data_IF_081476589414
#
_entry.id   IF_081476589414
#
_cell.length_a   1.000
_cell.length_b   1.000
_cell.length_c   1.000
_cell.angle_alpha   90.00
_cell.angle_beta   90.00
_cell.angle_gamma   90.00
#
_symmetry.space_group_name_H-M   'P 1'
#
loop_
_entity.id
_entity.type
_entity.pdbx_description
1 polymer ?
#
# COMPACT_ATOMS: atom_id res chain seq x y z
N UNK A 1 -64.17 23.05 -23.77
CA UNK A 1 -62.96 23.34 -24.73
C UNK A 1 -61.62 24.09 -23.73
N UNK A 2 -62.32 25.29 -23.64
CA UNK A 2 -61.74 26.61 -22.59
C UNK A 2 -61.45 26.05 -21.32
N UNK A 3 -62.40 25.29 -20.55
CA UNK A 3 -61.92 24.81 -19.18
C UNK A 3 -60.78 23.97 -19.20
N UNK A 4 -60.86 22.99 -20.36
CA UNK A 4 -60.09 22.25 -20.21
C UNK A 4 -58.57 22.85 -20.61
N UNK A 5 -58.06 23.76 -21.17
CA UNK A 5 -57.08 24.89 -21.09
C UNK A 5 -56.30 25.13 -20.07
N UNK A 6 -57.28 26.03 -19.09
CA UNK A 6 -56.64 26.59 -18.44
C UNK A 6 -56.69 25.34 -17.20
N UNK A 7 -57.13 24.18 -17.10
CA UNK A 7 -56.35 23.23 -16.40
C UNK A 7 -55.26 22.67 -16.87
N UNK A 8 -55.06 22.73 -17.39
CA UNK A 8 -53.76 22.45 -18.56
C UNK A 8 -52.49 22.96 -18.10
N UNK A 9 -52.73 24.42 -18.22
CA UNK A 9 -52.07 25.58 -18.17
C UNK A 9 -51.54 25.82 -16.49
N UNK A 10 -52.93 25.21 -15.44
CA UNK A 10 -52.61 25.41 -14.21
C UNK A 10 -51.57 24.88 -13.96
N UNK A 11 -51.40 23.32 -14.56
CA UNK A 11 -50.46 21.80 -14.46
C UNK A 11 -49.59 21.95 -14.69
N UNK A 12 -48.90 23.31 -15.35
CA UNK A 12 -48.00 23.69 -16.04
C UNK A 12 -46.90 24.71 -15.22
N UNK A 13 -47.64 25.41 -14.58
CA UNK A 13 -46.96 26.35 -13.99
C UNK A 13 -46.39 25.21 -12.67
N UNK A 14 -47.27 24.62 -11.99
CA UNK A 14 -46.74 23.16 -11.00
C UNK A 14 -45.56 22.50 -11.13
N UNK A 15 -45.31 22.29 -12.21
CA UNK A 15 -43.60 22.03 -12.34
C UNK A 15 -42.93 23.16 -12.20
N UNK A 16 -42.96 24.42 -12.36
CA UNK A 16 -42.00 24.71 -12.51
C UNK A 16 -41.28 25.48 -10.76
N UNK A 17 -41.68 24.66 -10.18
CA UNK A 17 -41.22 25.02 -8.93
C UNK A 17 -40.96 23.78 -8.00
N UNK A 18 -40.76 23.11 -8.84
CA UNK A 18 -39.94 21.58 -8.10
C UNK A 18 -38.37 21.69 -8.52
N UNK A 19 -38.05 23.10 -8.84
CA UNK A 19 -36.19 22.99 -8.51
C UNK A 19 -35.93 23.05 -7.47
N UNK A 20 -35.29 21.67 -6.55
CA UNK A 20 -34.78 21.55 -5.88
C UNK A 20 -33.48 22.57 -5.42
N UNK A 21 -33.65 23.68 -4.22
CA UNK A 21 -32.95 24.77 -4.50
C UNK A 21 -31.51 23.95 -3.99
N UNK A 22 -31.00 24.07 -5.08
CA UNK A 22 -29.22 24.12 -5.01
C UNK A 22 -28.29 24.62 -3.81
N UNK A 23 -28.12 23.71 -2.90
CA UNK A 23 -27.33 24.51 -1.65
C UNK A 23 -25.75 24.97 -1.88
N UNK A 24 -25.58 25.69 -3.28
CA UNK A 24 -24.71 26.45 -3.96
C UNK A 24 -25.17 28.08 -3.77
N UNK A 25 -26.78 28.20 -3.95
CA UNK A 25 -27.34 29.43 -4.16
C UNK A 25 -27.39 30.78 -3.36
N UNK A 26 -25.80 30.34 -2.02
CA UNK A 26 -25.40 31.07 -1.20
C UNK A 26 -23.78 32.08 -2.29
N UNK A 27 -23.49 32.97 -1.77
CA UNK A 27 -22.14 32.86 -2.06
C UNK A 27 -21.05 32.52 -1.05
N UNK A 28 -20.58 31.82 -1.26
CA UNK A 28 -19.28 30.54 -1.20
C UNK A 28 -17.44 30.94 -1.50
N UNK A 29 -16.74 30.15 -0.10
CA UNK A 29 -15.32 30.87 -1.28
C UNK A 29 -14.95 28.97 -0.98
N UNK A 30 -14.01 28.53 -1.75
CA UNK A 30 -13.84 26.97 -2.09
C UNK A 30 -12.27 26.97 -2.01
N UNK A 31 -12.02 26.28 -1.22
CA UNK A 31 -10.39 26.25 -0.45
C UNK A 31 -10.06 24.83 -0.71
N UNK A 32 -8.78 24.29 -1.53
CA UNK A 32 -8.26 23.37 -1.17
C UNK A 32 -6.94 23.17 -0.08
N UNK A 33 -6.71 22.09 0.37
CA UNK A 33 -5.45 21.85 0.83
C UNK A 33 -4.98 20.55 0.98
N UNK A 34 -3.36 20.39 0.68
CA UNK A 34 -2.60 19.19 0.80
C UNK A 34 -2.08 18.90 2.20
N UNK A 35 -2.00 17.77 2.79
CA UNK A 35 -1.19 17.08 3.84
C UNK A 35 -0.43 16.01 3.72
N UNK A 36 0.57 15.93 3.80
CA UNK A 36 1.74 14.64 3.18
C UNK A 36 2.16 14.43 4.51
N UNK A 37 3.21 13.01 4.92
CA UNK A 37 3.76 12.97 5.75
C UNK A 37 4.96 11.41 4.86
N UNK A 38 6.21 11.30 5.25
CA UNK A 38 6.52 10.15 5.17
C UNK A 38 7.08 9.55 6.13
N UNK A 39 7.12 7.98 6.40
CA UNK A 39 6.95 6.62 7.54
C UNK A 39 8.11 5.94 6.71
N UNK A 40 8.48 5.32 8.15
CA UNK A 40 9.56 3.84 7.42
C UNK A 40 8.02 3.00 7.65
N UNK A 41 8.30 2.12 6.76
CA UNK A 41 7.47 0.76 6.93
C UNK A 41 7.75 -0.08 7.91
N UNK A 42 7.02 -0.30 8.63
CA UNK A 42 6.92 -1.68 9.60
C UNK A 42 6.19 -3.00 9.67
N UNK A 43 5.87 -2.81 8.06
CA UNK A 43 5.65 -4.29 7.27
C UNK A 43 6.23 -4.16 6.35
N UNK A 44 7.08 -5.68 6.09
CA UNK A 44 7.97 -5.79 4.59
C UNK A 44 7.59 -7.27 4.73
N UNK A 45 6.59 -7.85 3.21
CA UNK A 45 6.75 -8.81 2.61
C UNK A 45 8.04 -9.38 1.71
N UNK A 46 8.07 -10.59 1.85
CA UNK A 46 9.27 -11.02 1.36
C UNK A 46 8.28 -12.39 0.80
N UNK A 47 8.44 -12.28 -0.66
CA UNK A 47 8.10 -14.15 -1.21
C UNK A 47 9.25 -14.83 -1.23
N UNK A 48 9.16 -16.20 -0.76
CA UNK A 48 10.18 -17.26 -0.47
C UNK A 48 9.58 -18.36 -1.70
N UNK A 49 10.64 -18.56 -2.63
CA UNK A 49 10.28 -19.52 -3.58
C UNK A 49 10.99 -20.97 -3.64
N UNK A 50 10.86 -21.87 -2.83
CA UNK A 50 11.50 -23.25 -3.09
C UNK A 50 11.11 -24.31 -4.11
N UNK A 51 12.28 -24.59 -4.50
CA UNK A 51 12.19 -25.50 -5.78
C UNK A 51 13.08 -26.30 -5.27
N UNK A 52 12.88 -27.92 -6.23
CA UNK A 52 13.89 -28.99 -6.03
C UNK A 52 14.86 -29.05 -7.17
N UNK A 53 14.40 -27.74 -8.36
CA UNK A 53 15.57 -27.41 -9.40
C UNK A 53 16.63 -26.97 -9.00
N UNK A 54 16.96 -25.98 -8.00
CA UNK A 54 17.48 -25.40 -7.30
C UNK A 54 18.92 -26.01 -6.83
N UNK A 55 18.35 -26.75 -6.51
CA UNK A 55 19.66 -27.74 -5.39
C UNK A 55 20.34 -29.01 -6.56
N UNK A 56 19.91 -28.96 -7.89
CA UNK A 56 20.02 -29.82 -8.97
C UNK A 56 19.34 -30.86 -8.37
N UNK A 57 18.40 -31.37 -7.98
CA UNK A 57 17.43 -32.38 -7.40
C UNK A 57 18.06 -33.37 -6.33
N UNK A 58 19.02 -32.18 -5.46
CA UNK A 58 20.08 -33.42 -4.34
C UNK A 58 18.90 -32.68 -3.02
N UNK A 59 17.91 -32.23 -2.96
CA UNK A 59 17.44 -32.03 -1.96
C UNK A 59 15.65 -31.80 -1.81
N UNK A 60 14.84 -32.58 -1.33
CA UNK A 60 13.51 -32.59 -1.65
C UNK A 60 12.92 -31.58 -1.36
N UNK A 61 11.79 -30.83 -1.89
CA UNK A 61 11.01 -29.67 -1.07
C UNK A 61 10.78 -29.81 0.34
N UNK A 62 10.56 -30.60 0.82
CA UNK A 62 10.07 -31.28 1.94
C UNK A 62 11.66 -31.21 3.35
N UNK A 63 12.31 -31.44 2.41
CA UNK A 63 14.09 -30.96 3.38
C UNK A 63 14.51 -29.45 3.16
N UNK A 64 14.00 -28.68 2.33
CA UNK A 64 13.74 -27.40 2.06
C UNK A 64 13.31 -26.86 2.78
N UNK A 65 11.73 -27.16 3.01
CA UNK A 65 11.04 -26.66 4.13
C UNK A 65 11.34 -27.25 5.62
N UNK A 66 12.28 -27.95 5.93
CA UNK A 66 12.61 -27.82 6.85
C UNK A 66 13.66 -26.72 7.65
N UNK A 67 14.63 -26.87 6.25
CA UNK A 67 16.01 -26.28 6.33
C UNK A 67 15.56 -24.37 6.88
N UNK A 68 14.84 -24.10 5.84
CA UNK A 68 13.82 -22.85 5.87
C UNK A 68 13.50 -22.45 7.18
N UNK A 69 12.52 -23.61 8.12
CA UNK A 69 11.86 -22.85 9.06
C UNK A 69 12.93 -22.67 10.25
N UNK A 70 14.02 -23.71 10.09
CA UNK A 70 15.05 -23.65 11.24
C UNK A 70 16.00 -22.74 10.95
N UNK A 71 16.04 -22.51 9.52
CA UNK A 71 17.17 -20.79 9.34
C UNK A 71 16.50 -19.61 10.12
N UNK A 72 15.35 -19.64 9.76
CA UNK A 72 14.02 -18.58 10.06
C UNK A 72 14.01 -18.32 11.44
N UNK A 73 13.81 -19.14 11.97
CA UNK A 73 13.53 -19.94 13.87
C UNK A 73 14.78 -19.69 14.46
N UNK A 74 16.00 -19.62 13.80
CA UNK A 74 17.57 -19.18 14.35
C UNK A 74 17.31 -18.03 14.46
N UNK A 75 17.24 -17.14 13.44
CA UNK A 75 17.04 -15.63 13.45
C UNK A 75 16.07 -14.41 13.73
N UNK A 76 15.27 -15.50 15.01
CA UNK A 76 14.08 -15.47 15.79
C UNK A 76 12.49 -15.11 15.03
N UNK A 77 12.29 -15.65 13.92
CA UNK A 77 11.30 -15.31 13.01
C UNK A 77 9.92 -16.25 13.64
N UNK A 78 8.74 -15.88 14.26
CA UNK A 78 7.60 -16.87 14.56
C UNK A 78 7.32 -17.44 13.28
N UNK A 79 7.45 -18.38 12.65
CA UNK A 79 7.23 -18.92 11.50
C UNK A 79 5.96 -19.06 11.37
N UNK A 80 4.94 -19.18 12.70
CA UNK A 80 3.52 -19.75 12.85
C UNK A 80 2.74 -18.42 12.35
N UNK A 81 2.94 -17.25 12.72
CA UNK A 81 2.26 -16.50 12.50
C UNK A 81 3.03 -15.12 11.52
N UNK A 82 4.21 -15.49 11.07
CA UNK A 82 4.78 -14.55 10.14
C UNK A 82 5.02 -14.89 8.67
N UNK A 83 5.14 -16.53 8.81
CA UNK A 83 5.18 -17.52 7.31
C UNK A 83 3.57 -18.08 7.30
N UNK A 84 3.41 -17.64 5.53
CA UNK A 84 2.28 -18.22 4.91
C UNK A 84 2.49 -18.71 3.99
N UNK A 85 2.03 -20.09 3.53
CA UNK A 85 2.04 -20.48 2.15
C UNK A 85 1.32 -19.90 0.87
N UNK A 86 1.61 -19.63 0.31
CA UNK A 86 1.12 -18.68 -0.80
C UNK A 86 0.28 -19.52 -1.66
N UNK A 87 1.60 -20.54 -2.59
CA UNK A 87 0.98 -21.69 -3.86
C UNK A 87 1.96 -22.88 -3.57
N UNK A 88 1.52 -23.89 -4.37
CA UNK A 88 1.39 -25.33 -4.26
C UNK A 88 1.60 -25.65 -5.67
N UNK A 89 2.70 -25.77 -6.69
CA UNK A 89 2.60 -26.49 -7.45
C UNK A 89 3.38 -27.71 -7.98
N UNK A 90 3.10 -28.52 -9.06
CA UNK A 90 3.85 -29.63 -9.08
C UNK A 90 3.57 -29.77 -11.01
N UNK A 91 4.90 -29.74 -11.34
CA UNK A 91 4.88 -29.66 -12.71
C UNK A 91 5.50 -30.75 -13.17
N UNK A 92 4.98 -31.60 -14.28
CA UNK A 92 5.26 -32.55 -14.95
C UNK A 92 5.98 -31.91 -15.76
N UNK A 93 7.34 -33.04 -15.80
CA UNK A 93 8.34 -32.70 -17.72
C UNK A 93 8.54 -33.93 -17.56
N UNK A 94 7.69 -34.16 -19.30
CA UNK A 94 8.18 -35.10 -19.88
C UNK A 94 9.30 -34.99 -20.91
N UNK A 95 10.40 -35.90 -20.24
CA UNK A 95 11.55 -35.80 -21.54
C UNK A 95 11.33 -36.58 -22.37
N UNK A 96 11.83 -36.47 -23.43
CA UNK A 96 11.29 -38.02 -24.77
C UNK A 96 12.20 -39.25 -24.88
N UNK A 97 13.14 -39.17 -23.60
CA UNK A 97 13.93 -40.26 -22.96
C UNK A 97 14.18 -40.29 -21.56
N UNK A 98 13.67 -41.20 -21.01
CA UNK A 98 13.43 -41.68 -19.93
C UNK A 98 13.16 -40.61 -18.94
N UNK A 99 12.25 -41.07 -17.37
CA UNK A 99 11.90 -40.22 -16.55
C UNK A 99 11.35 -38.92 -16.28
N UNK A 100 10.25 -39.44 -15.56
CA UNK A 100 9.44 -38.31 -15.22
C UNK A 100 9.54 -37.93 -14.17
N UNK A 101 10.43 -36.37 -14.70
CA UNK A 101 10.93 -35.72 -13.09
C UNK A 101 9.63 -34.72 -12.76
N UNK A 102 8.95 -34.95 -11.74
CA UNK A 102 8.08 -34.57 -10.94
C UNK A 102 8.64 -33.03 -10.00
N UNK A 103 8.84 -31.70 -10.78
CA UNK A 103 9.34 -31.02 -10.16
C UNK A 103 8.53 -30.00 -9.00
N UNK A 104 8.74 -29.83 -7.89
CA UNK A 104 7.79 -29.42 -7.25
C UNK A 104 8.34 -28.30 -6.79
N UNK A 105 7.87 -26.99 -6.63
CA UNK A 105 7.79 -26.05 -5.91
C UNK A 105 6.69 -25.49 -5.49
N UNK A 106 7.09 -24.69 -4.05
CA UNK A 106 6.33 -24.08 -3.43
C UNK A 106 6.62 -22.23 -2.86
N UNK A 107 5.59 -21.69 -3.31
CA UNK A 107 5.87 -19.76 -2.48
C UNK A 107 5.50 -19.94 -0.65
N UNK A 108 6.04 -19.19 -0.48
CA UNK A 108 5.57 -18.69 1.02
C UNK A 108 5.58 -16.96 0.50
N UNK A 109 5.17 -16.28 1.84
CA UNK A 109 4.76 -15.10 2.12
C UNK A 109 5.71 -14.72 3.41
N UNK A 110 6.72 -14.20 3.86
CA UNK A 110 6.99 -13.83 4.82
C UNK A 110 6.91 -12.72 5.22
N UNK A 111 6.16 -12.38 6.81
CA UNK A 111 6.21 -10.96 6.91
C UNK A 111 7.31 -10.48 8.17
N UNK A 112 8.10 -9.37 8.04
CA UNK A 112 9.12 -8.87 8.73
C UNK A 112 9.11 -7.72 9.26
N UNK A 113 9.47 -6.98 10.25
CA UNK A 113 9.09 -5.68 10.54
C UNK A 113 10.20 -4.66 10.08
N UNK A 114 11.35 -5.37 10.22
CA UNK A 114 12.95 -3.93 9.82
C UNK A 114 13.29 -4.66 8.82
N UNK A 115 14.27 -3.78 8.30
CA UNK A 115 15.20 -3.99 6.87
C UNK A 115 16.29 -4.90 7.64
N UNK A 116 17.21 -4.77 8.75
CA UNK A 116 18.15 -5.82 8.99
C UNK A 116 17.72 -6.79 9.01
N UNK A 117 16.59 -7.35 9.74
CA UNK A 117 15.78 -8.29 9.98
C UNK A 117 15.16 -9.13 8.09
N UNK A 118 14.99 -8.02 7.57
CA UNK A 118 15.18 -9.07 6.15
C UNK A 118 16.19 -9.15 5.47
N UNK A 119 16.92 -8.25 6.09
CA UNK A 119 18.48 -8.88 5.10
C UNK A 119 18.99 -10.16 5.51
N UNK A 120 19.24 -10.57 6.89
CA UNK A 120 19.42 -11.66 7.62
C UNK A 120 18.71 -12.91 7.04
N UNK A 121 17.27 -12.79 6.74
CA UNK A 121 16.91 -13.44 6.51
C UNK A 121 17.01 -14.04 4.72
N UNK A 122 17.30 -12.98 4.14
CA UNK A 122 17.65 -13.33 2.95
C UNK A 122 19.09 -14.07 2.65
N UNK A 123 20.03 -13.45 3.85
CA UNK A 123 21.47 -14.14 4.38
C UNK A 123 21.33 -15.57 4.77
N UNK A 124 20.41 -16.07 5.41
CA UNK A 124 20.40 -17.34 5.90
C UNK A 124 19.83 -18.20 5.26
N UNK A 125 18.62 -17.70 4.25
CA UNK A 125 18.43 -18.62 3.24
C UNK A 125 19.30 -18.97 1.77
N UNK A 126 20.16 -18.28 1.55
CA UNK A 126 21.18 -17.93 0.63
C UNK A 126 21.92 -19.14 0.83
N UNK A 127 22.50 -18.93 2.00
CA UNK A 127 23.01 -19.78 2.91
C UNK A 127 22.67 -21.80 2.82
N UNK A 128 21.64 -21.59 2.82
CA UNK A 128 20.90 -23.27 2.65
C UNK A 128 20.27 -23.29 1.52
N UNK A 129 20.81 -22.79 0.30
CA UNK A 129 20.28 -22.85 -1.12
C UNK A 129 19.14 -22.62 -1.38
N UNK A 130 18.37 -21.57 -0.52
CA UNK A 130 17.27 -21.26 -0.87
C UNK A 130 17.58 -19.16 -1.37
N UNK A 131 17.72 -19.28 -2.59
CA UNK A 131 18.15 -17.93 -3.47
C UNK A 131 16.79 -17.06 -3.87
N UNK A 132 15.84 -17.74 -3.93
CA UNK A 132 14.47 -17.01 -4.81
C UNK A 132 13.69 -16.37 -3.70
N UNK A 133 14.28 -15.15 -2.78
CA UNK A 133 13.57 -14.58 -2.20
C UNK A 133 13.47 -13.06 -2.52
N UNK A 134 12.26 -12.44 -2.34
CA UNK A 134 12.32 -11.41 -3.37
C UNK A 134 11.35 -10.60 -2.73
N UNK A 135 11.25 -9.32 -2.39
CA UNK A 135 10.78 -7.99 -1.89
C UNK A 135 9.23 -7.48 -2.64
N UNK A 136 7.91 -8.80 -2.12
CA UNK A 136 6.83 -8.23 -2.66
C UNK A 136 6.14 -6.51 -2.57
N UNK A 137 6.48 -6.15 -1.22
CA UNK A 137 5.69 -4.66 -0.89
C UNK A 137 6.25 -4.42 0.35
N UNK A 138 6.25 -3.41 1.01
CA UNK A 138 6.33 -2.54 2.51
C UNK A 138 5.36 -1.72 2.11
N UNK A 139 4.62 -2.32 3.73
CA UNK A 139 3.28 -1.19 4.04
C UNK A 139 3.57 -0.74 5.73
N UNK A 140 2.58 0.39 6.14
CA UNK A 140 2.73 0.57 7.53
C UNK A 140 1.51 0.11 8.68
N UNK A 141 1.64 -0.59 9.04
CA UNK A 141 0.58 -1.08 10.37
C UNK A 141 -1.04 -0.29 10.33
N UNK A 142 -0.15 1.59 10.57
CA UNK A 142 -1.12 2.30 11.00
C UNK A 142 -1.37 3.29 10.06
N UNK A 143 -1.55 2.52 8.49
CA UNK A 143 -1.84 3.66 7.47
C UNK A 143 -3.02 4.29 7.17
N UNK A 144 -3.92 3.91 7.69
CA UNK A 144 -5.27 3.91 8.26
C UNK A 144 -5.40 5.52 9.26
N UNK A 145 -4.48 5.48 10.10
CA UNK A 145 -4.82 6.43 11.18
C UNK A 145 -4.17 7.26 10.85
N UNK A 146 -2.60 7.43 9.94
CA UNK A 146 -1.92 8.46 9.33
C UNK A 146 -2.94 9.19 8.24
N UNK A 147 -3.67 8.53 7.76
CA UNK A 147 -4.31 9.00 6.57
C UNK A 147 -5.34 10.27 7.35
N UNK A 148 -6.39 9.54 8.12
CA UNK A 148 -7.09 10.13 9.25
C UNK A 148 -6.86 11.07 9.83
N UNK A 149 -5.43 11.34 10.50
CA UNK A 149 -4.30 12.09 11.13
C UNK A 149 -4.70 13.40 10.21
N UNK A 150 -3.59 13.23 8.63
CA UNK A 150 -4.03 13.61 7.42
C UNK A 150 -4.51 14.83 6.90
N UNK A 151 -5.62 13.79 6.74
CA UNK A 151 -7.10 14.35 6.59
C UNK A 151 -7.26 15.72 7.78
N UNK A 152 -7.26 15.04 8.56
CA UNK A 152 -7.54 16.64 9.70
C UNK A 152 -6.99 17.68 9.37
N UNK A 153 -5.47 17.30 9.59
CA UNK A 153 -4.72 18.87 8.97
C UNK A 153 -4.80 18.95 7.48
N UNK A 154 -4.95 18.51 6.72
CA UNK A 154 -5.71 19.31 5.31
C UNK A 154 -6.86 19.86 5.83
N UNK A 155 -8.09 19.61 6.45
CA UNK A 155 -9.02 20.52 6.81
C UNK A 155 -8.59 21.66 7.50
N UNK A 156 -7.93 21.51 7.96
CA UNK A 156 -7.23 22.84 9.09
C UNK A 156 -6.47 23.93 8.19
N UNK A 157 -5.64 22.96 7.51
CA UNK A 157 -5.11 24.12 6.44
C UNK A 157 -6.44 24.85 5.18
N UNK A 158 -7.19 23.95 4.95
CA UNK A 158 -8.22 24.58 4.00
C UNK A 158 -9.02 25.46 5.01
N UNK A 159 -9.61 25.69 6.06
CA UNK A 159 -9.42 26.43 7.01
C UNK A 159 -8.82 28.16 6.81
N UNK A 160 -7.82 28.13 7.65
CA UNK A 160 -6.78 28.65 7.84
C UNK A 160 -6.63 29.44 6.09
N UNK A 161 -6.33 29.15 5.32
CA UNK A 161 -6.01 29.33 4.47
C UNK A 161 -7.50 30.09 3.41
N UNK A 162 -8.90 30.04 3.82
CA UNK A 162 -10.03 30.71 4.08
C UNK A 162 -9.97 31.82 4.63
N UNK A 163 -9.58 31.37 5.74
CA UNK A 163 -9.75 32.98 6.54
C UNK A 163 -8.85 34.16 6.18
N UNK A 164 -7.41 33.41 5.33
CA UNK A 164 -6.91 34.35 5.45
C UNK A 164 -7.57 35.24 3.95
N UNK A 165 -7.66 34.37 3.30
CA UNK A 165 -8.46 35.27 1.87
C UNK A 165 -9.72 35.95 1.83
N UNK A 166 -10.28 35.64 2.95
CA UNK A 166 -11.63 36.25 3.05
C UNK A 166 -11.44 37.71 3.72
N UNK A 167 -10.30 37.91 5.07
CA UNK A 167 -9.91 39.03 5.65
C UNK A 167 -9.28 39.75 4.78
N UNK A 168 -8.61 39.10 3.59
CA UNK A 168 -7.71 40.16 2.65
C UNK A 168 -8.71 40.85 1.74
N UNK A 169 -10.05 40.58 1.84
CA UNK A 169 -11.71 40.92 1.14
C UNK A 169 -12.40 41.50 2.16
N UNK A 170 -12.16 41.80 3.49
CA UNK A 170 -12.96 42.31 4.23
C UNK A 170 -14.15 42.05 4.30
N UNK A 171 -14.27 40.20 4.04
CA UNK A 171 -15.46 39.46 4.52
C UNK A 171 -15.43 38.71 5.18
N UNK A 172 -16.25 38.05 6.22
CA UNK A 172 -16.01 37.16 7.22
C UNK A 172 -16.03 35.35 6.73
N UNK A 173 -15.68 35.03 6.97
CA UNK A 173 -15.58 33.13 7.01
C UNK A 173 -16.75 32.64 7.81
N UNK A 174 -18.09 32.08 6.98
CA UNK A 174 -18.97 31.41 7.71
C UNK A 174 -18.91 30.00 7.66
N UNK A 175 -19.41 28.77 8.22
CA UNK A 175 -19.72 27.63 8.36
C UNK A 175 -19.82 26.48 7.04
N UNK A 176 -18.34 25.80 6.97
CA UNK A 176 -18.60 24.85 5.66
C UNK A 176 -19.79 24.37 5.24
N UNK A 177 -20.31 24.17 4.58
CA UNK A 177 -21.20 23.99 3.63
C UNK A 177 -21.10 22.77 2.56
N UNK A 178 -19.75 22.44 2.60
CA UNK A 178 -19.26 21.45 1.67
C UNK A 178 -17.82 21.08 1.76
N UNK A 179 -17.64 19.65 2.16
CA UNK A 179 -16.35 18.80 2.68
C UNK A 179 -16.13 17.94 1.24
N UNK A 180 -15.33 17.59 0.80
CA UNK A 180 -14.84 16.55 -0.26
C UNK A 180 -13.77 15.77 0.06
N UNK A 181 -13.94 14.44 0.50
CA UNK A 181 -13.13 13.58 0.13
C UNK A 181 -12.42 12.34 -0.53
N UNK A 182 -13.17 12.84 -1.79
CA UNK A 182 -13.18 12.35 -3.20
C UNK A 182 -11.96 11.77 -3.53
N UNK A 183 -10.51 12.47 -3.13
CA UNK A 183 -9.40 12.20 -3.40
C UNK A 183 -8.52 11.09 -3.13
N UNK A 184 -8.44 10.35 -4.14
CA UNK A 184 -7.43 9.13 -3.94
C UNK A 184 -6.16 9.38 -2.61
N UNK A 185 -6.02 8.47 -1.93
CA UNK A 185 -4.77 8.55 -1.06
C UNK A 185 -4.02 7.73 -1.90
N UNK A 186 -2.74 8.41 -2.31
CA UNK A 186 -2.11 7.92 -3.18
C UNK A 186 -1.34 7.26 -1.91
N UNK A 187 -1.05 5.84 -2.19
CA UNK A 187 -0.17 5.34 -1.88
C UNK A 187 0.79 4.85 -2.56
N UNK A 188 2.10 5.49 -2.01
CA UNK A 188 3.20 4.84 -2.65
C UNK A 188 3.75 3.89 -2.21
N UNK A 189 2.80 2.91 -1.79
CA UNK A 189 3.18 1.51 -1.73
C UNK A 189 4.39 0.94 -2.69
N UNK A 190 5.93 0.89 -2.77
CA UNK A 190 6.32 0.65 -4.02
C UNK A 190 5.74 -1.14 -3.80
N UNK A 191 5.19 -1.27 -4.94
CA UNK A 191 4.85 -2.77 -4.93
C UNK A 191 5.95 -2.48 -6.35
N UNK A 192 6.86 -3.64 -6.38
CA UNK A 192 7.65 -3.88 -7.32
C UNK A 192 8.92 -3.10 -8.02
N UNK A 193 8.61 -1.61 -7.65
CA UNK A 193 9.83 -1.50 -8.55
C UNK A 193 11.08 -0.82 -7.21
N UNK A 194 11.64 -1.72 -6.47
CA UNK A 194 12.92 -1.12 -5.41
C UNK A 194 14.26 -1.32 -7.01
N UNK A 195 13.90 -0.01 -6.75
CA UNK A 195 15.45 0.43 -7.83
C UNK A 195 16.42 0.47 -6.48
N UNK A 196 17.37 0.01 -6.38
CA UNK A 196 18.40 -0.34 -5.18
C UNK A 196 18.47 -1.42 -4.69
N UNK A 197 17.98 -2.37 -4.60
CA UNK A 197 18.42 -3.59 -3.72
C UNK A 197 19.84 -4.11 -4.47
N UNK A 198 20.47 -3.57 -4.57
CA UNK A 198 22.20 -4.53 -5.30
C UNK A 198 22.54 -5.98 -4.41
N UNK A 199 21.73 -7.04 -4.14
CA UNK A 199 21.95 -8.11 -4.07
C UNK A 199 23.48 -8.34 -4.72
N UNK A 200 24.63 -7.94 -3.85
CA UNK A 200 25.53 -8.04 -4.35
C UNK A 200 25.64 -9.62 -4.34
N UNK A 201 26.49 -10.50 -5.22
CA UNK A 201 26.48 -11.71 -5.15
C UNK A 201 27.83 -11.64 -4.80
N UNK A 202 27.74 -12.08 -3.22
CA UNK A 202 29.57 -12.45 -2.82
C UNK A 202 29.65 -13.96 -3.38
N UNK A 203 30.65 -13.88 -4.06
CA UNK A 203 31.45 -15.49 -4.51
C UNK A 203 32.23 -15.66 -2.93
N UNK A 204 31.95 -17.26 -2.96
CA UNK A 204 32.36 -17.74 -1.78
C UNK A 204 33.99 -17.50 -1.68
N UNK A 205 34.37 -16.37 -0.94
CA UNK A 205 35.71 -16.25 -0.06
C UNK A 205 35.80 -15.91 1.15
N UNK A 206 36.26 -16.70 2.24
CA UNK A 206 36.39 -16.20 3.32
C UNK A 206 35.11 -15.71 4.46
N UNK A 207 34.96 -16.83 5.44
CA UNK A 207 33.95 -16.40 6.58
C UNK A 207 34.55 -15.35 7.36
N UNK A 208 34.18 -13.84 6.86
CA UNK A 208 34.05 -12.78 7.55
C UNK A 208 32.75 -12.77 8.51
N UNK A 209 32.51 -12.67 9.38
CA UNK A 209 31.22 -12.14 10.11
C UNK A 209 30.63 -11.20 9.30
N UNK A 210 29.90 -10.83 8.27
CA UNK A 210 29.60 -9.79 7.82
C UNK A 210 28.36 -9.40 8.65
N UNK A 211 29.29 -7.84 9.35
CA UNK A 211 27.87 -6.98 9.86
C UNK A 211 26.81 -6.79 8.91
N UNK A 212 25.78 -6.95 9.33
CA UNK A 212 24.07 -6.54 8.13
C UNK A 212 24.78 -4.61 8.26
N UNK A 213 24.77 -4.34 6.93
CA UNK A 213 24.73 -2.52 7.09
C UNK A 213 23.53 -2.38 7.72
N UNK A 214 23.62 -0.71 8.25
CA UNK A 214 22.73 -0.46 8.79
C UNK A 214 21.82 0.28 7.80
N UNK A 215 20.79 -0.33 6.85
CA UNK A 215 20.11 0.18 6.38
C UNK A 215 18.69 0.16 6.32
N UNK A 216 18.17 1.50 5.89
CA UNK A 216 16.58 1.48 5.87
C UNK A 216 15.66 1.24 4.60
N UNK A 217 14.65 0.73 4.35
CA UNK A 217 13.65 0.93 2.96
C UNK A 217 13.55 2.31 3.28
N UNK A 218 13.06 2.51 1.59
CA UNK A 218 12.58 4.26 1.78
C UNK A 218 11.21 3.93 2.29
N UNK A 219 11.25 5.57 2.35
CA UNK A 219 10.17 6.07 3.27
C UNK A 219 8.78 5.61 2.45
N UNK A 220 7.59 5.44 3.10
CA UNK A 220 6.06 5.34 2.20
C UNK A 220 5.40 7.16 2.30
N UNK A 221 5.34 7.60 1.52
CA UNK A 221 4.66 9.06 1.20
C UNK A 221 3.30 8.63 1.44
N UNK A 222 2.52 9.25 2.21
CA UNK A 222 1.14 9.28 2.37
C UNK A 222 0.63 11.02 2.28
N UNK A 223 -0.25 10.93 1.61
CA UNK A 223 -0.33 12.33 1.22
C UNK A 223 -1.94 12.11 0.45
N UNK A 224 -2.78 13.60 1.27
CA UNK A 224 -4.61 13.46 0.78
C UNK A 224 -4.51 15.14 0.92
N UNK A 225 -5.42 15.24 0.20
CA UNK A 225 -6.16 16.55 -0.33
C UNK A 225 -7.48 16.58 -0.13
N UNK A 226 -8.39 17.48 0.50
CA UNK A 226 -9.29 17.98 0.86
C UNK A 226 -9.50 19.41 0.24
N UNK A 227 -11.06 18.96 -0.37
CA UNK A 227 -11.39 20.93 -0.58
C UNK A 227 -12.92 21.01 -0.24
N UNK A 228 -12.76 22.26 0.26
CA UNK A 228 -13.63 22.62 1.50
C UNK A 228 -14.36 24.04 0.87
N UNK A 229 -16.16 24.15 0.91
CA UNK A 229 -16.48 25.10 0.57
C UNK A 229 -17.15 25.78 1.46
N UNK A 230 -16.62 26.99 2.28
CA UNK A 230 -17.51 27.93 3.19
C UNK A 230 -18.05 28.98 2.50
N UNK A 231 -19.62 29.23 3.35
CA UNK A 231 -20.42 29.93 3.40
C UNK A 231 -19.44 31.73 3.67
N UNK A 232 -19.73 32.31 3.14
CA UNK A 232 -19.13 33.60 3.23
C UNK A 232 -20.06 34.94 3.66
N UNK A 233 -20.28 35.49 5.09
CA UNK A 233 -21.05 36.74 5.99
C UNK A 233 -20.50 37.95 5.46
#
# INVERSE_FOLDING_TARGET
MKNLFTIISLCIVSFIFSQTKNFIDQPYLETSAKADTLVIPDRIYLDILISEKDTKDKKSIEELEILMEERLKSIGIDTKKQLTLNDLASNFKKYFLKNTDILKTKSYSLIVYDAKTAGRVIYELENSEISNVKLIKTEHSKAEEIILDLKAKAVIKAKNKAILITKALNQKLGTAIFISDLENNIYNSNSGDVEGVVVMGYSAREKKELKPIDIEFKKIKFETNITVKFKLE
#
